data_IF_552438240275
#
_entry.id   IF_552438240275
#
_cell.length_a   1.000
_cell.length_b   1.000
_cell.length_c   1.000
_cell.angle_alpha   90.00
_cell.angle_beta   90.00
_cell.angle_gamma   90.00
#
_symmetry.space_group_name_H-M   'P 1'
#
loop_
_entity.id
_entity.type
_entity.pdbx_description
1 polymer ?
#
# COMPACT_ATOMS: atom_id res chain seq x y z
N UNK A 1 -20.59 -21.75 -36.49
CA UNK A 1 -19.51 -21.92 -35.32
C UNK A 1 -18.97 -20.48 -34.47
N UNK A 2 -18.69 -19.42 -35.20
CA UNK A 2 -18.49 -18.16 -34.59
C UNK A 2 -19.80 -17.86 -33.35
N UNK A 3 -21.19 -17.87 -33.76
CA UNK A 3 -22.23 -17.64 -32.70
C UNK A 3 -22.13 -18.44 -31.21
N UNK A 4 -21.66 -19.67 -31.44
CA UNK A 4 -21.83 -20.95 -30.01
C UNK A 4 -20.57 -20.15 -29.34
N UNK A 5 -18.83 -20.21 -30.17
CA UNK A 5 -17.99 -19.60 -29.39
C UNK A 5 -17.99 -18.15 -28.77
N UNK A 6 -18.89 -17.18 -29.40
CA UNK A 6 -19.34 -16.00 -28.71
C UNK A 6 -20.01 -15.96 -27.20
N UNK A 7 -20.97 -16.95 -27.73
CA UNK A 7 -21.87 -17.47 -26.79
C UNK A 7 -21.11 -17.99 -25.26
N UNK A 8 -20.33 -19.20 -25.72
CA UNK A 8 -19.99 -19.82 -24.53
C UNK A 8 -18.85 -18.28 -24.02
N UNK A 9 -18.20 -17.30 -24.25
CA UNK A 9 -17.47 -16.48 -23.78
C UNK A 9 -17.95 -15.41 -22.83
N UNK A 10 -19.72 -15.38 -23.24
CA UNK A 10 -20.72 -14.69 -22.90
C UNK A 10 -21.26 -15.43 -21.56
N UNK A 11 -21.36 -16.59 -21.64
CA UNK A 11 -21.86 -17.60 -20.54
C UNK A 11 -20.49 -17.63 -19.32
N UNK A 12 -19.23 -17.77 -19.55
CA UNK A 12 -18.08 -17.68 -18.71
C UNK A 12 -18.40 -16.17 -18.11
N UNK A 13 -17.95 -15.07 -18.96
CA UNK A 13 -18.28 -13.87 -18.29
C UNK A 13 -19.27 -13.35 -17.34
N UNK A 14 -20.76 -14.23 -17.56
CA UNK A 14 -21.23 -14.20 -16.43
C UNK A 14 -21.56 -14.72 -15.40
N UNK A 15 -20.70 -16.35 -15.47
CA UNK A 15 -20.23 -16.74 -14.62
C UNK A 15 -18.92 -16.19 -13.72
N UNK A 16 -18.48 -15.37 -14.28
CA UNK A 16 -16.99 -14.89 -13.53
C UNK A 16 -18.27 -13.23 -12.70
N UNK A 17 -18.96 -12.69 -13.35
CA UNK A 17 -19.22 -11.57 -12.81
C UNK A 17 -20.22 -12.09 -10.88
N UNK A 18 -21.41 -13.15 -11.08
CA UNK A 18 -21.81 -13.10 -10.05
C UNK A 18 -21.41 -15.02 -9.15
N UNK A 19 -21.58 -15.37 -8.44
CA UNK A 19 -21.19 -16.31 -7.52
C UNK A 19 -22.03 -17.24 -8.18
N UNK A 20 -23.25 -16.51 -7.91
CA UNK A 20 -24.53 -18.47 -8.37
C UNK A 20 -25.52 -17.75 -9.49
N UNK A 21 -26.12 -18.67 -10.50
CA UNK A 21 -26.84 -18.05 -11.68
C UNK A 21 -28.05 -19.39 -11.76
N UNK A 22 -29.21 -19.17 -11.62
CA UNK A 22 -30.13 -20.01 -12.44
C UNK A 22 -30.16 -20.03 -13.63
N UNK A 23 -30.43 -21.31 -14.13
CA UNK A 23 -30.43 -22.03 -15.51
C UNK A 23 -31.23 -21.20 -16.36
N UNK A 24 -32.76 -20.71 -15.33
CA UNK A 24 -33.12 -19.82 -16.33
C UNK A 24 -33.06 -18.36 -16.54
N UNK A 25 -31.99 -17.50 -15.47
CA UNK A 25 -31.45 -16.56 -15.48
C UNK A 25 -30.23 -16.17 -16.88
N UNK A 26 -29.91 -17.11 -16.83
CA UNK A 26 -28.79 -17.83 -17.58
C UNK A 26 -29.49 -17.24 -19.06
N UNK A 27 -30.18 -18.63 -19.35
CA UNK A 27 -31.07 -18.82 -20.42
C UNK A 27 -31.56 -17.23 -20.93
N UNK A 28 -31.99 -16.55 -19.77
CA UNK A 28 -32.83 -15.11 -20.37
C UNK A 28 -31.95 -14.25 -20.78
N UNK A 29 -30.55 -13.92 -20.58
CA UNK A 29 -29.43 -13.29 -20.58
C UNK A 29 -28.97 -13.45 -21.83
N UNK A 30 -28.53 -14.90 -21.89
CA UNK A 30 -28.33 -15.37 -23.55
C UNK A 30 -29.09 -15.32 -24.47
N UNK A 31 -30.28 -15.49 -24.13
CA UNK A 31 -31.44 -15.48 -25.45
C UNK A 31 -31.44 -16.85 -25.77
N UNK A 32 -31.17 -17.54 -25.02
CA UNK A 32 -31.63 -18.84 -25.69
C UNK A 32 -32.48 -20.21 -24.34
N UNK A 33 -32.43 -21.25 -24.93
CA UNK A 33 -33.09 -22.19 -24.06
C UNK A 33 -31.77 -22.75 -22.58
N UNK A 34 -33.09 -23.15 -21.32
CA UNK A 34 -32.15 -23.97 -20.54
C UNK A 34 -31.36 -25.10 -21.11
N UNK A 35 -31.70 -25.99 -21.89
CA UNK A 35 -31.00 -26.93 -22.59
C UNK A 35 -29.73 -26.46 -23.36
N UNK A 36 -30.14 -25.51 -23.86
CA UNK A 36 -28.29 -24.89 -24.50
C UNK A 36 -27.71 -24.33 -23.41
N UNK A 37 -28.01 -23.67 -22.44
CA UNK A 37 -27.33 -23.39 -21.42
C UNK A 37 -26.23 -24.65 -21.12
N UNK A 38 -27.00 -25.90 -20.04
CA UNK A 38 -26.46 -26.92 -19.97
C UNK A 38 -25.57 -27.21 -20.74
N UNK A 39 -25.68 -27.34 -22.58
CA UNK A 39 -24.82 -27.70 -23.32
C UNK A 39 -23.32 -26.95 -23.38
N UNK A 40 -23.79 -25.92 -23.04
CA UNK A 40 -22.92 -24.68 -22.61
C UNK A 40 -22.06 -24.82 -21.81
N UNK A 41 -22.67 -25.02 -20.74
CA UNK A 41 -22.10 -25.30 -19.39
C UNK A 41 -21.12 -26.90 -19.54
N UNK A 42 -21.57 -27.70 -20.33
CA UNK A 42 -20.94 -28.38 -20.42
C UNK A 42 -19.58 -28.73 -21.53
N UNK A 43 -19.69 -27.90 -22.39
CA UNK A 43 -18.55 -27.50 -23.22
C UNK A 43 -17.61 -26.94 -22.56
N UNK A 44 -17.57 -25.71 -21.50
CA UNK A 44 -17.11 -25.26 -20.86
C UNK A 44 -16.33 -25.98 -19.69
N UNK A 45 -16.78 -27.13 -19.30
CA UNK A 45 -16.26 -27.90 -18.52
C UNK A 45 -15.23 -28.91 -19.32
N UNK A 46 -15.40 -29.27 -20.58
CA UNK A 46 -14.63 -30.15 -21.50
C UNK A 46 -13.59 -28.93 -21.65
N UNK A 47 -13.07 -27.66 -21.85
CA UNK A 47 -12.94 -26.43 -21.94
C UNK A 47 -11.63 -26.73 -20.35
N UNK A 48 -12.10 -27.26 -19.16
CA UNK A 48 -11.18 -27.17 -18.10
C UNK A 48 -11.84 -25.98 -17.23
N UNK A 49 -12.90 -25.66 -17.65
CA UNK A 49 -13.56 -24.17 -16.69
C UNK A 49 -14.35 -25.11 -15.64
N UNK A 50 -13.86 -25.29 -14.31
CA UNK A 50 -14.96 -25.97 -13.11
C UNK A 50 -16.46 -25.15 -12.77
N UNK A 51 -17.17 -25.49 -13.94
CA UNK A 51 -18.20 -25.51 -13.86
C UNK A 51 -19.09 -26.38 -12.91
N UNK A 52 -19.60 -25.91 -11.51
CA UNK A 52 -20.48 -26.55 -10.84
C UNK A 52 -21.72 -26.36 -10.86
N UNK A 53 -22.82 -27.36 -11.17
CA UNK A 53 -24.15 -27.33 -10.90
C UNK A 53 -25.03 -27.73 -9.73
N UNK A 54 -25.88 -26.67 -8.56
CA UNK A 54 -26.51 -27.34 -7.77
C UNK A 54 -28.10 -27.93 -8.34
N UNK A 55 -28.46 -29.16 -7.57
CA UNK A 55 -29.55 -29.53 -8.13
C UNK A 55 -30.45 -29.29 -7.29
N UNK A 56 -31.74 -28.80 -7.65
CA UNK A 56 -33.08 -28.44 -7.33
C UNK A 56 -33.82 -27.87 -8.21
N UNK A 57 -34.94 -27.39 -7.71
CA UNK A 57 -36.02 -26.21 -8.19
C UNK A 57 -35.48 -24.84 -8.29
N UNK A 58 -34.39 -24.54 -7.43
CA UNK A 58 -33.79 -23.12 -7.86
C UNK A 58 -32.12 -23.43 -7.75
N UNK A 59 -32.09 -24.43 -8.03
CA UNK A 59 -30.48 -24.70 -8.93
C UNK A 59 -29.51 -24.14 -9.72
N UNK A 60 -28.36 -23.71 -9.46
CA UNK A 60 -27.98 -22.85 -10.70
C UNK A 60 -26.61 -23.46 -10.47
N UNK A 61 -25.95 -22.82 -11.56
CA UNK A 61 -24.54 -22.81 -11.68
C UNK A 61 -23.65 -21.62 -11.37
N UNK A 62 -22.17 -22.15 -10.96
CA UNK A 62 -21.51 -21.37 -10.41
C UNK A 62 -19.93 -21.84 -10.81
N UNK A 63 -19.08 -20.98 -11.44
CA UNK A 63 -17.50 -21.20 -11.71
C UNK A 63 -16.73 -21.74 -10.20
N UNK A 64 -16.32 -22.75 -10.11
CA UNK A 64 -15.72 -23.33 -9.14
C UNK A 64 -14.04 -23.11 -8.70
N UNK A 65 -14.00 -23.43 -7.90
CA UNK A 65 -12.31 -23.00 -7.73
C UNK A 65 -11.44 -24.38 -8.28
N UNK A 66 -10.61 -23.63 -9.45
CA UNK A 66 -9.80 -25.00 -9.85
C UNK A 66 -8.72 -25.25 -9.67
N UNK A 67 -7.66 -26.36 -9.85
CA UNK A 67 -6.25 -26.48 -9.73
C UNK A 67 -5.40 -25.12 -10.64
N UNK A 68 -5.90 -24.78 -11.42
CA UNK A 68 -5.48 -23.40 -12.21
C UNK A 68 -6.36 -22.13 -12.51
N UNK A 69 -5.93 -21.18 -12.49
CA UNK A 69 -6.69 -19.75 -12.88
C UNK A 69 -7.03 -19.81 -14.29
N UNK A 70 -8.57 -19.97 -14.16
CA UNK A 70 -9.24 -19.77 -15.72
C UNK A 70 -8.86 -18.68 -16.31
N UNK A 71 -8.79 -18.48 -17.67
CA UNK A 71 -8.72 -17.28 -18.26
C UNK A 71 -9.75 -16.36 -17.69
N UNK A 72 -9.29 -15.18 -17.07
CA UNK A 72 -10.35 -13.88 -17.02
C UNK A 72 -10.82 -13.08 -18.38
N UNK A 73 -11.68 -12.78 -18.39
CA UNK A 73 -12.21 -11.60 -19.11
C UNK A 73 -12.16 -10.42 -18.70
N UNK A 74 -11.25 -9.82 -18.61
CA UNK A 74 -11.45 -8.14 -18.12
C UNK A 74 -12.08 -7.34 -19.28
N UNK A 75 -12.62 -6.01 -18.69
CA UNK A 75 -13.12 -4.86 -19.97
C UNK A 75 -11.52 -4.35 -19.68
N UNK A 76 -11.64 -2.80 -20.27
CA UNK A 76 -10.96 -2.14 -20.82
C UNK A 76 -10.17 -1.61 -19.21
N UNK A 77 -11.05 -0.79 -18.11
CA UNK A 77 -10.84 -0.33 -17.28
C UNK A 77 -9.97 -1.30 -16.39
N UNK A 78 -10.64 -2.96 -16.22
CA UNK A 78 -9.92 -3.54 -15.46
C UNK A 78 -8.62 -4.06 -15.58
N UNK A 79 -8.71 -3.82 -16.80
CA UNK A 79 -7.38 -4.56 -17.40
C UNK A 79 -6.23 -3.43 -17.07
N UNK A 80 -6.46 -2.33 -17.25
CA UNK A 80 -5.56 -0.98 -16.91
C UNK A 80 -5.54 -0.88 -15.40
N UNK A 81 -6.33 -1.22 -14.99
CA UNK A 81 -6.48 -1.21 -13.09
C UNK A 81 -5.41 -2.23 -12.94
N UNK A 82 -5.55 -3.83 -13.11
CA UNK A 82 -4.75 -5.12 -12.97
C UNK A 82 -3.75 -4.68 -13.55
N UNK A 83 -2.86 -3.36 -14.72
CA UNK A 83 -1.90 -3.20 -14.82
C UNK A 83 -1.40 -2.29 -13.82
N UNK A 84 -1.90 -1.50 -13.83
CA UNK A 84 -1.22 -0.27 -12.76
C UNK A 84 -1.22 -1.05 -11.23
N UNK A 85 -2.32 -2.11 -11.03
CA UNK A 85 -1.83 -2.75 -9.20
C UNK A 85 -0.66 -3.32 -9.50
N UNK A 86 0.04 -4.03 -10.50
CA UNK A 86 0.90 -4.97 -11.03
C UNK A 86 2.27 -4.15 -10.80
N UNK A 87 1.96 -3.27 -11.17
CA UNK A 87 3.57 -2.45 -11.76
C UNK A 87 3.98 -1.48 -10.01
N UNK A 88 2.57 -1.11 -9.24
CA UNK A 88 2.50 -0.57 -8.08
C UNK A 88 2.97 -1.75 -6.84
N UNK A 89 2.55 -3.27 -6.95
CA UNK A 89 2.92 -4.07 -6.35
C UNK A 89 4.68 -4.38 -6.10
N UNK A 90 4.74 -4.01 -7.56
CA UNK A 90 6.49 -4.59 -7.71
C UNK A 90 7.34 -3.49 -6.92
N UNK A 91 6.70 -2.74 -6.34
CA UNK A 91 8.00 -1.55 -5.00
C UNK A 91 6.92 -1.85 -4.00
N UNK A 92 6.25 -3.09 -3.52
CA UNK A 92 5.80 -3.50 -2.53
C UNK A 92 7.16 -4.19 -1.18
N UNK A 93 6.91 -4.34 -0.14
CA UNK A 93 7.96 -5.30 0.50
C UNK A 93 7.56 -6.57 0.42
N UNK A 94 6.86 -7.54 0.13
CA UNK A 94 7.06 -8.63 -0.19
C UNK A 94 7.73 -9.53 -1.37
N UNK A 95 8.50 -10.33 -0.93
CA UNK A 95 9.50 -11.44 -1.38
C UNK A 95 9.04 -11.81 -2.64
N UNK A 96 9.39 -11.65 -3.95
CA UNK A 96 9.26 -12.46 -4.94
C UNK A 96 8.02 -11.55 -5.58
N UNK A 97 7.35 -11.01 -4.96
CA UNK A 97 5.94 -10.65 -5.60
C UNK A 97 6.59 -9.75 -7.12
N UNK A 98 7.45 -8.67 -6.46
CA UNK A 98 8.17 -7.49 -7.80
C UNK A 98 8.46 -8.48 -8.47
N UNK A 99 8.93 -9.33 -8.71
CA UNK A 99 9.23 -9.96 -10.09
C UNK A 99 7.98 -10.66 -10.73
N UNK A 100 7.52 -11.78 -10.09
CA UNK A 100 6.11 -12.15 -10.12
C UNK A 100 5.62 -11.12 -11.11
N UNK A 101 5.26 -9.81 -10.43
CA UNK A 101 4.49 -8.99 -11.22
C UNK A 101 4.68 -8.23 -12.54
N UNK A 102 6.29 -7.91 -12.37
CA UNK A 102 6.40 -7.78 -13.92
C UNK A 102 6.44 -8.65 -14.65
N UNK A 103 6.46 -10.33 -14.55
CA UNK A 103 6.41 -11.14 -15.16
C UNK A 103 4.65 -11.47 -15.49
N UNK A 104 3.90 -10.93 -14.87
CA UNK A 104 2.18 -10.77 -15.10
C UNK A 104 2.31 -9.84 -16.10
N UNK A 105 2.66 -8.84 -15.40
CA UNK A 105 2.65 -7.56 -16.50
C UNK A 105 3.24 -7.40 -18.29
N UNK A 106 3.93 -8.43 -18.17
CA UNK A 106 4.18 -8.55 -19.50
C UNK A 106 3.23 -9.60 -20.38
N UNK A 107 2.58 -10.59 -19.87
CA UNK A 107 2.05 -11.21 -19.82
C UNK A 107 0.44 -10.74 -20.58
N UNK A 108 0.39 -9.76 -19.56
CA UNK A 108 -1.00 -8.65 -20.18
C UNK A 108 -0.45 -8.08 -20.99
N UNK A 109 0.72 -7.11 -21.13
CA UNK A 109 0.36 -6.68 -22.46
C UNK A 109 0.89 -7.33 -23.84
N UNK A 110 1.09 -8.39 -24.23
CA UNK A 110 0.83 -9.31 -24.69
C UNK A 110 -0.63 -9.73 -25.22
N UNK A 111 -1.29 -9.56 -24.79
CA UNK A 111 -2.59 -9.80 -25.01
C UNK A 111 -3.76 -8.30 -25.23
N UNK A 112 -3.08 -7.75 -24.42
CA UNK A 112 -4.02 -6.18 -24.53
C UNK A 112 -3.98 -5.93 -25.80
N UNK A 113 -5.57 -5.18 -26.31
CA UNK A 113 -5.57 -4.55 -27.72
C UNK A 113 -4.54 -3.65 -27.52
N UNK A 114 -4.33 -3.06 -28.78
CA UNK A 114 -3.29 -2.02 -29.46
C UNK A 114 -3.47 -0.69 -28.84
N UNK A 115 -4.99 0.05 -28.47
CA UNK A 115 -5.08 1.06 -28.43
C UNK A 115 -4.77 0.95 -26.43
N UNK A 116 -5.22 -0.58 -25.67
CA UNK A 116 -4.88 -0.17 -24.16
C UNK A 116 -3.15 -0.60 -23.97
N UNK A 117 -2.31 -1.48 -24.97
CA UNK A 117 -1.14 -1.52 -24.76
C UNK A 117 -0.38 -0.35 -24.98
N UNK A 118 -0.75 0.85 -25.80
CA UNK A 118 0.00 2.21 -25.70
C UNK A 118 -0.16 2.76 -24.43
N UNK A 119 -1.80 2.67 -23.62
CA UNK A 119 -2.19 3.12 -22.59
C UNK A 119 -1.33 2.99 -21.19
N UNK A 120 -1.00 1.78 -21.35
CA UNK A 120 -0.10 0.77 -20.20
C UNK A 120 1.20 0.62 -20.53
N UNK A 121 1.54 1.25 -21.45
CA UNK A 121 3.08 0.66 -22.11
C UNK A 121 3.28 2.89 -21.78
N UNK A 122 2.88 3.62 -21.54
CA UNK A 122 2.94 5.03 -21.58
C UNK A 122 2.89 4.93 -20.76
N UNK A 123 2.28 4.85 -19.31
CA UNK A 123 2.49 4.69 -17.96
C UNK A 123 3.78 3.77 -17.16
N UNK A 124 3.78 2.80 -18.26
CA UNK A 124 5.45 1.62 -17.83
C UNK A 124 6.48 3.10 -18.18
N UNK A 125 6.54 3.89 -19.13
CA UNK A 125 7.60 4.75 -19.51
C UNK A 125 8.17 5.68 -19.31
N UNK A 126 6.59 6.83 -18.93
CA UNK A 126 6.80 7.94 -18.35
C UNK A 126 6.96 7.99 -16.78
N UNK A 127 6.60 7.03 -15.60
CA UNK A 127 6.48 6.61 -14.54
C UNK A 127 7.74 5.98 -13.77
N UNK A 128 8.93 6.64 -13.31
CA UNK A 128 9.92 6.15 -12.85
C UNK A 128 9.44 6.36 -11.22
N UNK A 129 9.46 4.86 -10.48
CA UNK A 129 9.46 4.65 -9.39
C UNK A 129 10.44 5.38 -8.60
N UNK A 130 10.19 6.26 -7.51
CA UNK A 130 11.26 6.31 -6.57
C UNK A 130 11.08 5.86 -5.40
N UNK A 131 12.38 4.69 -5.78
CA UNK A 131 12.81 3.39 -4.87
C UNK A 131 13.72 4.22 -4.18
N UNK A 132 13.29 4.18 -2.61
CA UNK A 132 13.88 4.83 -1.41
C UNK A 132 14.53 4.08 -1.24
N UNK A 133 15.80 3.65 -1.25
CA UNK A 133 16.89 2.83 -0.71
C UNK A 133 16.69 2.63 0.74
N UNK A 134 15.37 2.23 0.98
CA UNK A 134 15.91 2.06 2.27
C UNK A 134 15.96 0.15 2.78
N UNK A 135 16.77 -0.60 3.16
CA UNK A 135 16.72 -2.01 3.60
C UNK A 135 15.56 -2.26 3.96
N UNK A 136 14.82 -2.51 3.07
CA UNK A 136 12.94 -3.15 3.42
C UNK A 136 13.49 -4.36 3.42
N UNK A 137 13.05 -5.49 4.94
CA UNK A 137 12.97 -6.05 5.68
C UNK A 137 11.45 -6.95 4.64
N UNK A 138 11.94 -7.28 3.31
CA UNK A 138 10.83 -7.84 2.60
C UNK A 138 9.92 -9.28 3.18
N UNK A 139 9.00 -9.30 3.44
CA UNK A 139 7.86 -10.74 4.12
C UNK A 139 7.75 -11.71 3.26
N UNK A 140 7.98 -12.79 3.64
CA UNK A 140 7.59 -14.65 2.86
C UNK A 140 6.72 -14.41 2.44
N UNK A 141 5.82 -14.41 0.84
CA UNK A 141 4.84 -14.54 0.51
C UNK A 141 3.73 -15.51 1.43
N UNK A 142 4.94 -16.76 1.42
CA UNK A 142 3.90 -18.16 2.60
C UNK A 142 3.77 -17.86 3.94
N UNK A 143 4.82 -17.11 4.44
CA UNK A 143 4.27 -16.63 5.68
C UNK A 143 3.48 -15.50 6.10
N UNK A 144 2.78 -14.39 4.87
CA UNK A 144 1.72 -13.70 4.93
C UNK A 144 0.32 -14.80 4.48
N UNK A 145 0.55 -15.90 4.17
CA UNK A 145 -0.29 -16.70 3.31
C UNK A 145 -0.73 -17.79 4.44
N UNK A 146 0.27 -18.10 5.20
CA UNK A 146 0.27 -18.83 6.53
C UNK A 146 -0.70 -17.91 7.72
N UNK A 147 -0.15 -16.84 7.73
CA UNK A 147 -1.04 -16.04 9.17
C UNK A 147 -2.27 -15.54 8.52
N UNK A 148 -2.83 -15.24 7.10
CA UNK A 148 -3.63 -15.39 6.85
C UNK A 148 -5.06 -16.30 7.14
N UNK A 149 -4.47 -17.55 7.00
CA UNK A 149 -5.22 -18.57 7.38
C UNK A 149 -5.32 -19.21 8.98
N UNK A 150 -4.33 -19.03 9.68
CA UNK A 150 -4.86 -19.06 10.86
C UNK A 150 -5.47 -18.04 11.73
N UNK A 151 -5.84 -17.15 10.80
CA UNK A 151 -6.72 -15.53 11.49
C UNK A 151 -7.83 -16.15 11.37
N UNK A 152 -8.06 -16.83 10.03
CA UNK A 152 -9.47 -17.02 9.41
C UNK A 152 -9.78 -18.69 10.17
N UNK A 153 -9.33 -19.44 10.14
CA UNK A 153 -9.09 -20.45 11.02
C UNK A 153 -9.56 -20.34 12.50
N UNK A 154 -9.23 -19.19 13.20
CA UNK A 154 -9.16 -19.02 14.35
C UNK A 154 -8.06 -20.14 15.70
N UNK A 155 -6.90 -20.31 14.75
CA UNK A 155 -5.95 -21.36 15.27
C UNK A 155 -4.96 -20.28 16.11
N UNK A 156 -4.83 -20.91 17.26
CA UNK A 156 -3.39 -20.55 17.89
C UNK A 156 -2.41 -20.35 17.20
N UNK A 157 -1.50 -19.72 17.40
CA UNK A 157 -0.41 -19.23 16.65
C UNK A 157 1.10 -19.09 17.11
N UNK A 158 2.28 -20.08 17.18
CA UNK A 158 3.00 -20.18 17.80
C UNK A 158 4.43 -19.97 16.58
N UNK A 159 5.71 -18.69 17.02
CA UNK A 159 5.89 -18.08 15.81
C UNK A 159 7.50 -17.98 17.12
N UNK A 160 8.68 -17.46 16.48
CA UNK A 160 9.78 -17.14 17.16
C UNK A 160 9.52 -15.79 16.46
N UNK A 161 10.20 -14.56 17.59
CA UNK A 161 9.83 -13.08 17.04
C UNK A 161 11.47 -12.63 17.20
N UNK A 162 11.77 -11.72 16.43
CA UNK A 162 13.40 -10.82 15.92
C UNK A 162 12.45 -10.03 16.79
N UNK A 163 12.82 -9.31 17.98
CA UNK A 163 12.17 -7.72 18.44
C UNK A 163 12.98 -6.35 17.84
N UNK A 164 12.65 -5.45 17.76
CA UNK A 164 13.58 -4.31 17.33
C UNK A 164 15.40 -4.08 17.79
N UNK A 165 15.79 -4.81 18.80
CA UNK A 165 16.72 -4.94 19.46
C UNK A 165 17.45 -6.24 19.44
N UNK A 166 16.91 -7.16 18.19
CA UNK A 166 17.67 -8.36 17.97
C UNK A 166 17.48 -9.34 18.73
N UNK A 167 16.74 -9.25 20.08
CA UNK A 167 16.16 -10.24 20.90
C UNK A 167 15.23 -11.52 20.26
N UNK A 168 15.82 -12.75 20.10
CA UNK A 168 14.89 -13.25 19.98
C UNK A 168 14.23 -14.08 21.01
N UNK A 169 12.57 -14.02 20.58
CA UNK A 169 11.68 -14.42 21.70
C UNK A 169 10.60 -15.37 20.84
N UNK A 170 10.35 -16.50 21.99
CA UNK A 170 9.26 -17.55 21.52
C UNK A 170 7.79 -16.50 21.82
N UNK A 171 6.49 -16.94 20.83
CA UNK A 171 5.61 -16.20 21.53
C UNK A 171 4.43 -17.28 20.94
N UNK A 172 3.35 -17.20 22.06
CA UNK A 172 2.48 -17.65 21.55
C UNK A 172 0.88 -17.02 21.70
N UNK A 173 -0.20 -16.73 20.26
CA UNK A 173 -0.36 -15.82 20.48
C UNK A 173 -2.12 -16.39 19.85
N UNK A 174 -3.21 -15.71 19.80
CA UNK A 174 -4.35 -15.73 19.31
C UNK A 174 -4.72 -14.59 18.05
N UNK A 175 -4.01 -14.64 16.68
CA UNK A 175 -3.86 -14.00 15.68
C UNK A 175 -5.80 -13.24 15.55
N UNK A 176 -5.42 -12.31 15.23
CA UNK A 176 -7.19 -11.88 14.95
C UNK A 176 -6.66 -11.03 13.51
N UNK A 177 -5.97 -10.42 12.89
CA UNK A 177 -6.10 -9.48 11.92
C UNK A 177 -4.51 -9.06 11.00
N UNK A 178 -4.66 -9.25 9.92
CA UNK A 178 -3.36 -8.62 9.15
C UNK A 178 -3.59 -7.27 8.90
N UNK A 179 -2.80 -6.23 9.31
CA UNK A 179 -2.71 -4.74 8.60
C UNK A 179 -1.85 -4.53 8.04
N UNK A 180 -1.82 -4.01 6.50
CA UNK A 180 -0.61 -3.78 6.01
C UNK A 180 -0.92 -2.21 5.82
N UNK A 181 0.13 -1.30 6.58
CA UNK A 181 0.70 -0.46 5.85
C UNK A 181 1.26 0.09 4.54
N UNK A 182 1.58 1.08 4.32
CA UNK A 182 2.19 1.98 2.27
C UNK A 182 3.61 0.62 2.51
N UNK A 183 4.25 0.29 3.57
CA UNK A 183 5.71 -0.68 3.15
C UNK A 183 5.49 -1.85 4.15
N UNK A 184 4.60 -2.21 5.58
CA UNK A 184 4.57 -3.07 5.94
C UNK A 184 3.42 -3.96 6.46
N UNK A 185 3.37 -5.25 6.50
CA UNK A 185 2.89 -6.06 7.45
C UNK A 185 2.77 -6.23 8.52
N UNK A 186 1.29 -6.34 9.33
CA UNK A 186 1.35 -6.39 11.11
C UNK A 186 0.63 -7.54 11.14
N UNK A 187 0.50 -8.22 11.68
CA UNK A 187 -0.14 -9.04 12.65
C UNK A 187 -0.47 -8.30 14.16
N UNK A 188 -2.13 -8.39 14.30
CA UNK A 188 -2.80 -8.14 15.35
C UNK A 188 -3.11 -9.03 16.35
N UNK A 189 -2.76 -9.43 17.43
CA UNK A 189 -2.53 -10.47 17.88
C UNK A 189 -3.05 -10.68 19.59
N UNK A 190 -4.12 -11.25 20.19
CA UNK A 190 -3.93 -11.44 21.75
C UNK A 190 -2.21 -12.33 22.08
N UNK A 191 -1.78 -11.85 22.71
CA UNK A 191 -0.32 -12.51 23.37
C UNK A 191 -0.61 -12.92 24.51
N UNK A 192 -0.56 -14.60 24.67
CA UNK A 192 -1.08 -15.03 25.69
C UNK A 192 0.06 -15.07 27.15
N UNK A 193 1.21 -14.55 26.53
CA UNK A 193 2.26 -14.74 27.50
C UNK A 193 2.46 -13.36 28.49
N UNK A 194 1.71 -12.08 27.31
CA UNK A 194 2.11 -11.16 28.07
C UNK A 194 -0.37 -10.45 28.46
N UNK A 195 -0.86 -11.41 28.33
CA UNK A 195 -2.37 -11.50 28.47
C UNK A 195 -2.88 -9.68 28.00
N UNK A 196 -2.19 -9.40 27.23
CA UNK A 196 -2.44 -7.98 26.19
C UNK A 196 -2.38 -8.36 24.72
N UNK A 197 -3.17 -7.33 23.76
CA UNK A 197 -3.04 -7.09 22.53
C UNK A 197 -1.59 -6.40 21.96
N UNK A 198 -1.24 -7.45 20.67
CA UNK A 198 0.11 -7.03 20.42
C UNK A 198 -0.48 -6.64 19.05
N UNK A 199 0.59 -6.00 18.29
CA UNK A 199 1.12 -6.22 16.84
C UNK A 199 2.22 -6.38 17.36
N UNK A 200 2.64 -7.85 15.98
CA UNK A 200 4.24 -8.13 15.48
C UNK A 200 4.17 -7.89 14.06
N UNK A 201 5.44 -7.22 13.51
CA UNK A 201 5.52 -6.93 12.47
C UNK A 201 5.87 -8.64 11.45
N UNK A 202 5.13 -8.42 10.53
CA UNK A 202 4.81 -9.68 9.92
C UNK A 202 6.29 -10.35 9.17
N UNK A 203 6.97 -9.31 8.92
CA UNK A 203 8.59 -9.82 8.33
C UNK A 203 9.50 -10.13 9.34
N UNK A 204 9.07 -10.11 10.85
CA UNK A 204 10.36 -10.73 11.68
C UNK A 204 9.52 -12.25 12.32
N UNK A 205 8.69 -12.53 11.75
CA UNK A 205 7.65 -14.00 12.25
C UNK A 205 8.24 -15.18 11.50
N UNK A 206 8.32 -16.24 12.91
CA UNK A 206 9.34 -17.40 12.21
C UNK A 206 7.80 -18.41 12.56
N UNK A 207 7.03 -18.34 11.64
CA UNK A 207 6.08 -19.65 12.15
C UNK A 207 6.56 -20.93 12.72
N UNK A 208 5.80 -21.93 13.85
CA UNK A 208 6.53 -22.88 14.07
C UNK A 208 5.00 -23.96 14.16
N UNK A 209 4.68 -24.62 13.04
CA UNK A 209 3.71 -25.75 12.75
C UNK A 209 4.29 -26.80 13.74
N UNK A 210 3.33 -27.66 14.37
CA UNK A 210 2.04 -27.44 13.93
C UNK A 210 0.89 -26.21 14.69
N UNK A 211 0.27 -25.74 14.66
CA UNK A 211 -0.61 -24.76 14.80
C UNK A 211 -1.48 -25.07 16.32
N UNK A 212 -1.81 -24.15 17.01
CA UNK A 212 -2.14 -24.82 18.36
C UNK A 212 -3.90 -24.50 18.17
N UNK A 213 -4.75 -24.72 19.32
CA UNK A 213 -5.78 -25.45 19.20
C UNK A 213 -6.86 -23.76 18.91
N UNK A 214 -8.05 -23.93 17.95
CA UNK A 214 -9.06 -23.35 18.11
C UNK A 214 -9.25 -22.28 19.15
N UNK A 215 -9.47 -21.34 19.27
CA UNK A 215 -9.87 -20.00 20.48
C UNK A 215 -11.22 -19.70 20.13
N UNK A 216 -12.25 -19.01 20.83
CA UNK A 216 -12.93 -18.46 20.62
C UNK A 216 -12.56 -16.45 20.68
N UNK A 217 -13.32 -15.96 19.76
CA UNK A 217 -13.28 -14.77 18.80
C UNK A 217 -13.30 -13.81 20.35
N UNK A 218 -11.78 -12.79 20.26
CA UNK A 218 -11.75 -11.83 21.61
C UNK A 218 -12.37 -10.96 20.68
N UNK A 219 -13.10 -9.89 21.20
CA UNK A 219 -13.63 -8.27 20.94
C UNK A 219 -11.58 -7.80 20.42
N UNK A 220 -11.73 -7.40 19.65
CA UNK A 220 -10.88 -6.50 19.24
C UNK A 220 -10.33 -4.92 19.67
N UNK A 221 -8.92 -4.53 19.76
CA UNK A 221 -8.79 -3.74 20.63
C UNK A 221 -9.02 -1.83 20.63
N UNK A 222 -9.56 -2.40 19.36
CA UNK A 222 -9.84 -0.86 18.56
C UNK A 222 -11.24 -1.51 17.49
N UNK A 223 -12.40 -0.65 16.94
CA UNK A 223 -13.19 -0.76 15.76
C UNK A 223 -11.95 -0.78 14.51
N UNK A 224 -11.12 0.69 14.55
CA UNK A 224 -10.23 0.49 13.32
C UNK A 224 -8.94 0.35 14.12
N UNK A 225 -8.55 -0.47 13.51
CA UNK A 225 -7.13 -1.14 13.61
C UNK A 225 -6.16 -0.74 12.56
N UNK A 226 -6.51 0.30 12.09
CA UNK A 226 -5.69 0.50 11.25
C UNK A 226 -5.00 1.62 11.93
N UNK A 227 -5.52 2.71 12.62
CA UNK A 227 -5.53 3.36 13.35
C UNK A 227 -4.47 3.11 14.74
N UNK A 228 -5.06 1.78 15.19
CA UNK A 228 -4.66 0.96 16.56
C UNK A 228 -3.01 0.52 16.68
N UNK A 229 -2.60 -0.43 15.25
CA UNK A 229 -1.19 -0.10 14.53
C UNK A 229 -0.88 0.95 14.68
N UNK A 230 -1.20 1.87 13.72
CA UNK A 230 -0.54 3.03 13.27
C UNK A 230 0.20 3.70 14.46
N UNK A 231 -0.92 3.79 15.71
CA UNK A 231 -0.55 4.30 17.11
C UNK A 231 0.58 3.42 17.99
N UNK A 232 0.08 1.62 17.41
CA UNK A 232 1.48 1.23 18.14
C UNK A 232 2.98 1.18 17.58
N UNK A 233 2.56 0.97 16.62
CA UNK A 233 4.24 1.58 15.78
C UNK A 233 4.49 3.02 15.59
N UNK A 234 3.56 4.00 15.67
CA UNK A 234 4.31 5.45 15.84
C UNK A 234 4.58 5.70 17.51
N UNK A 235 4.41 5.17 18.54
CA UNK A 235 4.15 5.21 20.13
C UNK A 235 5.09 4.20 20.49
N UNK A 236 5.27 2.27 20.12
CA UNK A 236 6.06 1.10 20.46
C UNK A 236 6.93 1.29 20.38
N UNK A 237 7.26 1.16 19.08
CA UNK A 237 8.77 0.62 18.35
C UNK A 237 9.56 1.80 18.21
N UNK A 238 9.42 2.90 18.80
CA UNK A 238 10.52 3.63 17.96
C UNK A 238 11.49 4.18 19.84
N UNK A 239 12.67 4.19 19.55
CA UNK A 239 13.57 4.68 20.75
C UNK A 239 13.30 6.04 21.07
N UNK A 240 13.12 6.95 20.67
CA UNK A 240 12.85 7.97 20.55
C UNK A 240 11.39 8.75 20.42
N UNK A 241 11.18 9.58 21.34
CA UNK A 241 8.78 9.75 21.48
C UNK A 241 8.91 11.60 21.16
N UNK A 242 8.45 11.78 20.85
CA UNK A 242 8.15 13.54 20.93
C UNK A 242 6.39 13.38 21.13
N UNK A 243 6.61 15.04 21.54
CA UNK A 243 4.70 15.35 21.13
C UNK A 243 5.63 17.00 21.40
N UNK A 244 4.75 17.39 20.11
CA UNK A 244 5.07 18.21 19.30
C UNK A 244 3.43 19.29 19.19
N UNK A 245 3.67 20.39 19.98
CA UNK A 245 2.18 21.72 18.90
C UNK A 245 2.65 21.71 17.94
N UNK A 246 1.97 21.89 16.65
CA UNK A 246 1.91 22.23 15.40
C UNK A 246 0.63 23.55 15.46
N UNK A 247 0.82 24.67 15.06
CA UNK A 247 0.74 25.62 15.14
C UNK A 247 -0.15 25.80 13.87
N UNK A 248 -1.32 24.23 13.38
CA UNK A 248 -2.29 24.47 12.41
C UNK A 248 -3.48 23.51 12.85
N UNK A 249 -4.66 23.89 12.12
CA UNK A 249 -5.76 22.82 12.23
C UNK A 249 -5.38 21.51 12.23
N UNK A 250 -5.71 20.25 13.09
CA UNK A 250 -5.49 19.00 12.63
C UNK A 250 -5.59 18.78 11.30
N UNK A 251 -7.11 18.90 10.86
CA UNK A 251 -7.72 18.45 9.33
C UNK A 251 -6.28 18.92 8.60
N UNK A 252 -5.80 20.09 8.63
CA UNK A 252 -4.55 20.53 7.48
C UNK A 252 -3.15 19.68 7.64
N UNK A 253 -2.80 19.29 9.23
CA UNK A 253 -1.74 18.33 9.83
C UNK A 253 -2.03 17.36 8.75
N UNK A 254 -3.40 16.68 9.28
CA UNK A 254 -3.55 15.49 8.67
C UNK A 254 -3.41 15.28 6.82
N UNK A 255 -3.14 16.35 5.80
CA UNK A 255 -2.54 16.51 4.65
C UNK A 255 -1.81 15.49 4.20
N UNK A 256 -0.84 16.58 5.74
CA UNK A 256 0.90 16.02 5.36
C UNK A 256 1.59 14.75 5.97
N UNK A 257 1.07 14.83 7.33
CA UNK A 257 1.33 13.72 8.25
C UNK A 257 0.53 12.63 8.32
N UNK A 258 0.82 11.34 7.68
CA UNK A 258 0.32 10.41 7.73
C UNK A 258 -0.04 9.56 9.12
N UNK A 259 -1.19 8.55 8.99
CA UNK A 259 -1.09 7.95 10.16
C UNK A 259 0.12 7.28 10.91
N UNK A 260 1.12 6.71 9.63
CA UNK A 260 2.16 6.19 10.24
C UNK A 260 3.34 6.97 11.08
N UNK A 261 3.32 8.20 10.84
CA UNK A 261 3.95 9.58 10.78
C UNK A 261 3.58 9.66 12.52
N UNK A 262 2.48 9.71 12.63
CA UNK A 262 2.14 10.04 13.96
C UNK A 262 0.50 9.85 14.38
N UNK A 263 0.34 10.31 15.74
CA UNK A 263 -1.23 10.57 16.02
C UNK A 263 -1.47 11.95 16.21
N UNK A 264 -2.69 12.92 15.41
CA UNK A 264 -2.90 14.09 15.53
C UNK A 264 -4.02 14.10 16.05
N UNK A 265 -3.74 14.61 17.49
CA UNK A 265 -4.96 15.39 18.60
C UNK A 265 -5.59 17.08 18.38
N UNK A 266 -6.52 17.42 17.97
CA UNK A 266 -7.14 18.71 18.26
C UNK A 266 -6.78 19.42 19.19
N UNK A 267 -6.39 20.42 19.53
CA UNK A 267 -6.93 21.37 20.56
C UNK A 267 -7.29 22.46 21.01
N UNK A 268 -7.38 23.22 19.14
CA UNK A 268 -8.47 24.09 19.18
C UNK A 268 -8.36 24.57 17.29
N UNK A 269 -8.57 25.31 16.87
CA UNK A 269 -9.07 25.72 15.73
C UNK A 269 -8.07 25.72 14.78
N UNK A 270 -6.65 26.39 15.78
CA UNK A 270 -5.30 26.86 15.02
C UNK A 270 -4.32 25.74 15.32
N UNK A 271 -4.04 24.90 16.23
CA UNK A 271 -3.07 24.03 16.57
C UNK A 271 -3.74 23.05 16.69
N UNK A 272 -2.71 21.96 16.97
CA UNK A 272 -2.96 20.23 17.26
C UNK A 272 -1.78 19.64 17.82
N UNK A 273 -1.77 19.13 18.60
CA UNK A 273 -1.15 18.07 19.14
C UNK A 273 -0.37 17.01 18.09
N UNK A 274 0.92 16.38 17.99
CA UNK A 274 1.47 15.78 17.20
C UNK A 274 2.59 14.56 18.22
N UNK A 275 1.49 13.54 19.04
CA UNK A 275 2.38 12.35 18.90
C UNK A 275 2.93 11.50 17.87
N UNK A 276 4.39 11.68 17.76
CA UNK A 276 4.98 10.96 17.07
C UNK A 276 6.41 10.07 18.10
N UNK A 277 6.94 9.18 17.13
CA UNK A 277 8.07 8.57 17.48
C UNK A 277 9.20 8.46 16.22
N UNK A 278 10.31 8.37 16.49
CA UNK A 278 11.80 7.66 15.79
C UNK A 278 12.12 6.82 16.52
N UNK A 279 13.43 6.43 15.34
CA UNK A 279 14.55 5.62 15.80
C UNK A 279 15.40 6.60 16.70
N UNK A 280 16.18 7.53 16.60
CA UNK A 280 16.50 8.49 17.30
C UNK A 280 15.86 10.01 17.09
N UNK A 281 16.15 10.93 18.54
CA UNK A 281 15.45 12.28 18.22
C UNK A 281 16.28 12.81 17.40
N UNK A 282 17.66 12.43 16.39
CA UNK A 282 18.15 13.20 15.13
C UNK A 282 17.35 13.01 14.17
N UNK A 283 16.70 11.80 13.78
CA UNK A 283 15.87 11.48 12.92
C UNK A 283 14.50 12.31 12.71
N UNK A 284 14.30 12.22 14.04
CA UNK A 284 12.99 13.40 14.46
C UNK A 284 12.92 14.39 13.98
N UNK A 285 14.03 15.13 14.38
CA UNK A 285 14.23 16.54 13.81
C UNK A 285 14.04 16.38 12.45
N UNK A 286 14.23 15.58 11.30
CA UNK A 286 14.52 15.45 9.95
C UNK A 286 12.88 15.87 9.61
N UNK A 287 11.85 14.92 10.44
CA UNK A 287 10.88 13.93 9.99
C UNK A 287 9.55 15.83 10.44
N UNK A 288 10.20 16.20 11.56
CA UNK A 288 9.57 17.70 12.07
C UNK A 288 9.85 18.78 10.75
N UNK A 289 10.71 18.90 10.29
CA UNK A 289 11.10 19.48 9.85
C UNK A 289 10.70 19.62 8.36
N UNK A 290 10.65 18.33 8.05
CA UNK A 290 9.87 17.76 6.65
C UNK A 290 8.16 18.17 6.22
N UNK A 291 7.89 17.97 8.02
CA UNK A 291 6.60 18.78 8.19
C UNK A 291 6.35 19.81 7.70
N UNK A 292 7.12 20.72 7.80
CA UNK A 292 6.93 22.26 7.09
C UNK A 292 5.98 22.84 7.62
N UNK A 293 5.13 22.70 9.37
CA UNK A 293 4.60 23.52 10.20
C UNK A 293 5.70 24.14 11.01
N UNK A 294 4.96 25.36 11.42
CA UNK A 294 5.28 25.81 12.81
C UNK A 294 5.01 25.29 13.74
N UNK A 295 6.30 24.46 14.95
CA UNK A 295 5.68 23.54 15.85
C UNK A 295 6.50 24.42 17.26
N UNK A 296 5.88 23.69 18.25
CA UNK A 296 6.82 23.94 19.58
C UNK A 296 6.45 22.13 20.14
N UNK A 297 7.65 21.97 21.39
CA UNK A 297 8.41 20.95 21.27
C UNK A 297 7.96 20.64 22.78
N UNK A 298 6.95 20.14 22.79
CA UNK A 298 6.23 20.04 24.74
C UNK A 298 7.18 18.34 25.28
N UNK A 299 7.32 17.89 24.37
CA UNK A 299 8.34 16.39 25.19
C UNK A 299 9.03 16.04 23.92
N UNK A 300 10.06 15.16 24.36
CA UNK A 300 11.30 15.65 25.73
C UNK A 300 11.86 16.73 25.37
N UNK A 301 12.67 17.34 26.49
CA UNK A 301 13.44 18.19 26.19
C UNK A 301 14.20 18.74 25.61
N UNK A 302 15.22 16.91 25.39
CA UNK A 302 16.69 16.23 24.89
C UNK A 302 16.09 16.51 23.19
N UNK A 303 14.94 16.93 22.54
CA UNK A 303 14.29 16.99 20.94
C UNK A 303 14.88 18.39 21.02
N UNK A 304 14.87 19.69 21.70
CA UNK A 304 15.04 21.14 21.70
C UNK A 304 16.41 21.38 21.63
N UNK A 305 17.43 20.14 22.22
CA UNK A 305 18.71 20.74 21.91
C UNK A 305 18.95 19.51 21.08
N UNK A 306 18.34 19.01 20.46
CA UNK A 306 19.05 18.25 18.74
C UNK A 306 18.77 19.43 18.07
N UNK A 307 17.47 19.95 18.02
CA UNK A 307 17.38 21.09 17.10
C UNK A 307 18.10 21.88 17.02
N UNK A 308 18.29 22.68 18.29
CA UNK A 308 19.85 23.58 17.95
C UNK A 308 20.93 22.84 17.62
N UNK A 309 21.36 21.95 18.22
CA UNK A 309 22.65 21.21 16.87
C UNK A 309 22.17 21.36 15.61
N UNK A 310 21.04 20.67 15.28
CA UNK A 310 21.19 20.74 13.63
C UNK A 310 20.80 22.20 13.44
N UNK A 311 20.75 23.20 13.78
CA UNK A 311 20.02 24.15 13.06
C UNK A 311 21.89 25.20 13.18
N UNK A 312 22.93 25.12 14.43
CA UNK A 312 24.05 25.69 14.50
C UNK A 312 24.92 24.56 13.16
N UNK A 313 24.56 23.44 12.89
CA UNK A 313 25.10 23.15 11.44
C UNK A 313 25.03 23.26 10.21
N UNK A 314 23.29 23.45 9.85
CA UNK A 314 23.24 24.41 8.99
C UNK A 314 23.76 25.49 9.12
N UNK A 315 23.85 26.73 10.08
CA UNK A 315 24.13 27.68 9.96
C UNK A 315 25.77 27.83 9.12
N UNK A 316 26.67 26.67 10.05
CA UNK A 316 27.92 26.93 9.43
C UNK A 316 27.79 26.28 8.18
N UNK A 317 27.07 25.79 7.21
CA UNK A 317 26.96 25.43 6.20
C UNK A 317 26.54 26.13 5.43
N UNK A 318 25.60 26.65 5.62
CA UNK A 318 25.49 28.14 4.37
C UNK A 318 26.54 29.48 4.27
N UNK A 319 27.22 29.91 5.96
CA UNK A 319 28.36 29.96 5.88
C UNK A 319 29.55 30.14 4.83
N UNK A 320 29.57 28.60 5.18
CA UNK A 320 31.07 28.05 4.52
C UNK A 320 30.39 27.89 2.83
N UNK A 321 29.09 27.74 2.12
CA UNK A 321 28.39 27.72 0.65
C UNK A 321 28.44 28.97 0.07
N UNK A 322 28.44 30.53 1.21
CA UNK A 322 28.57 31.77 0.81
C UNK A 322 29.84 32.27 0.54
N UNK A 323 30.57 31.69 1.04
CA UNK A 323 32.16 32.00 1.24
C UNK A 323 33.08 31.51 0.01
N UNK A 324 32.27 30.29 -0.12
CA UNK A 324 32.55 29.54 -1.64
C UNK A 324 32.33 30.00 -3.04
N UNK A 325 31.50 31.00 -2.64
CA UNK A 325 30.75 31.44 -3.89
C UNK A 325 31.47 32.33 -4.89
N UNK A 326 31.64 31.79 -5.81
CA UNK A 326 32.63 32.81 -6.70
C UNK A 326 32.27 34.29 -6.77
N UNK A 327 33.21 35.52 -6.51
CA UNK A 327 32.27 36.74 -6.80
C UNK A 327 32.07 36.70 -8.27
N UNK A 328 30.31 36.94 -8.34
CA UNK A 328 30.10 36.61 -9.74
C UNK A 328 30.20 38.35 -10.48
N UNK A 329 31.03 38.05 -11.94
CA UNK A 329 31.21 39.39 -12.47
C UNK A 329 30.48 40.20 -12.32
N UNK A 330 31.07 41.24 -11.94
CA UNK A 330 30.27 42.56 -11.91
C UNK A 330 29.28 42.97 -12.98
N UNK A 331 28.21 42.76 -13.35
CA UNK A 331 27.41 43.56 -14.11
C UNK A 331 27.37 44.65 -14.57
N UNK A 332 28.23 44.54 -15.20
CA UNK A 332 28.73 46.12 -16.22
C UNK A 332 26.91 46.21 -16.68
N UNK A 333 26.06 47.95 -16.39
CA UNK A 333 25.30 47.84 -16.90
C UNK A 333 25.57 48.38 -18.39
N UNK A 334 25.21 48.07 -19.30
CA UNK A 334 25.56 48.55 -20.41
C UNK A 334 24.92 50.22 -20.65
N UNK A 335 25.93 51.09 -20.51
CA UNK A 335 25.60 52.74 -20.90
C UNK A 335 24.21 52.53 -21.94
N UNK A 336 23.65 53.53 -22.13
CA UNK A 336 22.16 53.67 -22.97
C UNK A 336 22.93 54.26 -24.00
N UNK A 337 22.92 53.70 -25.12
CA UNK A 337 23.05 54.34 -26.52
C UNK A 337 22.83 55.65 -26.85
N UNK A 338 23.29 57.08 -26.94
CA UNK A 338 22.90 57.55 -26.74
C UNK A 338 22.31 58.48 -28.57
N UNK A 339 21.05 58.26 -28.27
CA UNK A 339 20.21 58.18 -29.80
C UNK A 339 21.07 59.64 -30.69
N UNK A 340 21.07 59.11 -32.40
CA UNK A 340 21.25 59.75 -33.25
C UNK A 340 20.49 61.07 -33.31
N UNK A 341 21.29 62.44 -33.33
CA UNK A 341 20.64 63.83 -33.39
C UNK A 341 19.84 63.50 -34.87
N UNK A 342 18.74 64.26 -35.22
CA UNK A 342 18.08 63.76 -35.95
C UNK A 342 18.15 65.61 -36.89
N UNK A 343 19.06 65.35 -37.47
CA UNK A 343 19.55 66.36 -38.73
C UNK A 343 18.00 67.26 -39.51
N UNK A 344 18.14 68.25 -38.95
CA UNK A 344 16.58 69.10 -39.62
C UNK A 344 17.05 69.21 -41.47
N UNK A 345 15.94 69.07 -42.21
CA UNK A 345 16.13 68.83 -43.69
C UNK A 345 15.99 70.90 -43.97
N UNK A 346 16.82 71.53 -44.44
CA UNK A 346 16.32 72.57 -45.20
C UNK A 346 16.27 72.72 -46.84
N UNK A 347 15.16 73.07 -47.20
CA UNK A 347 15.19 73.43 -48.50
C UNK A 347 13.96 72.84 -49.16
#
# INVERSE_FOLDING_TARGET
>A
MLETSARLLRLLSLLQAHREWTGADLAERLGVTPRTVRRDVDRLRELGYPVNASPGTGGGYQLGAGAELPPLLLDDDEAVAVAVGLRTAAGHGVEGIGEASVRALAKLEQVLPGRLRRRVSALNEFTVPMLRPRRRSAVDPSVLTELAAVCRDGERLRFDYLDHRGAATRRTVEPHRLVCTEHRWYLVAWDLDREDWRTFRADRIEPRPPHGPRFPPRRPPAEDLAGYVSEGVSQGAYAARAVLRLHVPAEQAAQTIGPSDGVIEPVDAHSCLLRTGAVSLDVMVIHVLLAGYEFEVVEPAGLTDRIRAARDLLDRAVDRSEAARPAGPAATVPEPARAPDAGTPSG
#
